data_IF_755977357340
#
_entry.id   IF_755977357340
#
_cell.length_a   1.000
_cell.length_b   1.000
_cell.length_c   1.000
_cell.angle_alpha   90.00
_cell.angle_beta   90.00
_cell.angle_gamma   90.00
#
_symmetry.space_group_name_H-M   'P 1'
#
loop_
_entity.id
_entity.type
_entity.pdbx_description
1 polymer ?
#
# COMPACT_ATOMS: atom_id res chain seq x y z
N UNK A 1 -12.17 44.96 -7.18
CA UNK A 1 -11.49 45.08 -8.56
C UNK A 1 -12.73 45.16 -9.68
N UNK A 2 -12.81 46.63 -11.04
CA UNK A 2 -13.49 46.71 -12.05
C UNK A 2 -13.25 45.20 -12.90
N UNK A 3 -15.02 44.71 -12.95
CA UNK A 3 -14.63 42.78 -13.85
C UNK A 3 -15.48 43.30 -14.61
N UNK A 4 -15.37 42.86 -16.18
CA UNK A 4 -16.60 42.67 -16.71
C UNK A 4 -17.50 41.34 -16.68
N UNK A 5 -18.71 40.97 -17.26
CA UNK A 5 -19.33 39.71 -17.24
C UNK A 5 -18.22 38.75 -17.55
N UNK A 6 -17.55 38.94 -18.34
CA UNK A 6 -16.74 37.91 -18.80
C UNK A 6 -15.34 37.70 -17.95
N UNK A 7 -15.50 38.10 -16.77
CA UNK A 7 -14.12 37.41 -16.17
C UNK A 7 -13.90 36.17 -15.41
N UNK A 8 -13.26 35.28 -15.44
CA UNK A 8 -13.12 34.06 -15.77
C UNK A 8 -12.63 33.41 -14.57
N UNK A 9 -12.72 32.76 -13.58
CA UNK A 9 -11.61 31.94 -12.66
C UNK A 9 -11.39 30.84 -13.26
N UNK A 10 -9.90 30.76 -12.78
CA UNK A 10 -8.64 29.89 -12.86
C UNK A 10 -8.34 28.81 -12.20
N UNK A 11 -8.47 28.04 -12.17
CA UNK A 11 -8.10 27.46 -10.75
C UNK A 11 -7.15 26.35 -11.29
N UNK A 12 -5.55 26.52 -10.80
CA UNK A 12 -4.24 26.02 -11.18
C UNK A 12 -3.59 24.84 -10.07
N UNK A 13 -3.44 23.81 -10.55
CA UNK A 13 -2.67 22.62 -10.27
C UNK A 13 -0.89 23.34 -10.44
N UNK A 14 -0.30 23.77 -9.54
CA UNK A 14 0.72 23.76 -9.31
C UNK A 14 1.94 23.38 -9.75
N UNK A 15 1.95 22.00 -9.35
CA UNK A 15 2.67 20.27 -10.03
C UNK A 15 2.59 20.27 -11.27
N UNK A 16 2.04 21.59 -12.30
CA UNK A 16 2.10 21.20 -13.75
C UNK A 16 1.02 20.63 -13.92
N UNK A 17 -0.08 20.01 -13.98
CA UNK A 17 -0.60 18.82 -14.47
C UNK A 17 -2.13 19.76 -14.00
N UNK A 18 -2.47 20.09 -15.20
CA UNK A 18 -3.57 20.69 -15.47
C UNK A 18 -5.40 19.72 -15.99
N UNK A 19 -5.31 18.92 -15.24
CA UNK A 19 -6.47 17.75 -14.76
C UNK A 19 -6.51 17.43 -13.48
N UNK A 20 -7.95 17.27 -13.14
CA UNK A 20 -8.62 16.67 -12.24
C UNK A 20 -9.19 15.51 -12.58
N UNK A 21 -9.30 14.31 -11.75
CA UNK A 21 -9.69 12.77 -11.91
C UNK A 21 -10.16 12.27 -10.59
N UNK A 22 -11.42 12.38 -10.82
CA UNK A 22 -12.46 11.97 -9.65
C UNK A 22 -11.92 12.99 -8.32
N UNK A 23 -12.00 14.30 -8.74
CA UNK A 23 -11.76 15.18 -7.63
C UNK A 23 -10.48 15.40 -7.22
N UNK A 24 -9.23 14.90 -7.84
CA UNK A 24 -8.05 14.24 -7.37
C UNK A 24 -7.18 14.91 -8.62
N UNK A 25 -6.63 15.98 -7.65
CA UNK A 25 -5.01 16.59 -8.37
C UNK A 25 -3.88 16.34 -8.78
N UNK A 26 -3.18 15.78 -9.11
CA UNK A 26 -1.98 14.87 -9.30
C UNK A 26 -1.10 15.56 -8.40
N UNK A 27 -0.02 15.51 -7.61
CA UNK A 27 1.19 15.49 -7.19
C UNK A 27 2.81 15.38 -8.15
N UNK A 28 3.56 16.21 -8.15
CA UNK A 28 4.74 15.32 -8.92
C UNK A 28 5.13 13.76 -8.48
N UNK A 29 4.79 13.76 -7.22
CA UNK A 29 4.75 11.75 -6.80
C UNK A 29 4.13 11.19 -7.97
N UNK A 30 4.42 10.28 -8.58
CA UNK A 30 3.60 9.26 -8.71
C UNK A 30 2.68 8.63 -7.62
N UNK A 31 1.31 7.92 -7.72
CA UNK A 31 0.75 7.52 -7.37
C UNK A 31 0.00 7.96 -6.38
N UNK A 32 0.41 9.46 -6.31
CA UNK A 32 0.24 10.47 -4.85
C UNK A 32 -0.84 11.78 -5.62
N UNK A 33 -2.05 11.88 -5.27
CA UNK A 33 -3.16 13.39 -5.67
C UNK A 33 -3.43 13.63 -4.45
N UNK A 34 -3.63 14.95 -4.39
CA UNK A 34 -3.91 15.53 -3.20
C UNK A 34 -5.98 16.00 -3.91
N UNK A 35 -6.68 16.70 -2.87
CA UNK A 35 -7.86 17.34 -2.97
C UNK A 35 -7.70 18.24 -1.79
N UNK A 36 -8.58 19.09 -2.43
CA UNK A 36 -8.55 20.45 -1.76
C UNK A 36 -10.71 21.19 -1.47
N UNK A 37 -10.98 20.29 -0.56
CA UNK A 37 -12.30 20.38 -0.06
C UNK A 37 -12.93 21.64 1.05
N UNK A 38 -14.32 22.48 0.40
CA UNK A 38 -14.48 23.18 1.18
C UNK A 38 -15.60 22.59 2.21
N UNK A 39 -15.06 22.99 3.57
CA UNK A 39 -15.84 22.25 4.75
C UNK A 39 -16.93 22.22 5.11
N UNK A 40 -17.67 23.62 4.36
CA UNK A 40 -18.81 24.21 4.71
C UNK A 40 -20.00 23.92 3.49
N UNK A 41 -19.81 23.35 2.44
CA UNK A 41 -20.38 22.78 1.22
C UNK A 41 -20.34 21.58 0.90
N UNK A 42 -19.02 21.03 1.15
CA UNK A 42 -18.77 19.57 0.71
C UNK A 42 -17.98 19.66 -0.66
N UNK A 43 -17.71 20.86 -1.06
CA UNK A 43 -17.27 20.96 -3.16
C UNK A 43 -16.08 20.57 -2.45
N UNK A 44 -15.23 20.20 -4.23
CA UNK A 44 -13.94 19.94 -4.38
C UNK A 44 -13.86 21.11 -5.51
N UNK A 45 -12.87 21.76 -4.90
CA UNK A 45 -11.60 22.67 -6.01
C UNK A 45 -11.05 21.79 -6.73
N UNK A 46 -11.21 21.82 -8.02
CA UNK A 46 -10.09 20.92 -8.81
C UNK A 46 -9.91 21.89 -9.90
N UNK A 47 -9.20 21.69 -11.36
CA UNK A 47 -8.47 22.24 -12.09
C UNK A 47 -9.89 22.79 -13.03
N UNK A 48 -9.45 24.30 -13.46
CA UNK A 48 -10.55 25.03 -14.15
C UNK A 48 -10.09 25.77 -15.24
N UNK A 49 -10.01 26.09 -16.47
CA UNK A 49 -9.68 26.69 -17.69
C UNK A 49 -10.79 27.91 -17.47
N UNK A 50 -10.47 29.06 -17.55
CA UNK A 50 -11.25 30.18 -17.92
C UNK A 50 -12.53 30.02 -17.53
N UNK A 51 -13.45 29.56 -16.37
CA UNK A 51 -14.37 28.90 -16.17
C UNK A 51 -15.32 30.76 -15.89
N UNK A 52 -16.35 30.80 -16.38
CA UNK A 52 -16.95 32.30 -16.24
C UNK A 52 -17.64 32.28 -15.37
N UNK A 53 -17.30 33.11 -14.16
CA UNK A 53 -18.21 33.13 -13.24
C UNK A 53 -19.54 33.59 -13.35
N UNK A 54 -20.49 33.21 -12.68
CA UNK A 54 -21.91 33.20 -12.48
C UNK A 54 -21.78 34.88 -11.72
N UNK A 55 -22.75 35.52 -12.90
CA UNK A 55 -23.16 37.08 -12.52
C UNK A 55 -23.77 37.58 -11.35
N UNK A 56 -24.10 36.83 -10.28
CA UNK A 56 -24.09 36.14 -8.65
C UNK A 56 -23.32 37.32 -7.91
N UNK A 57 -22.14 36.99 -8.25
CA UNK A 57 -20.62 36.89 -7.81
C UNK A 57 -20.52 38.22 -7.89
N UNK A 58 -20.82 39.20 -8.65
CA UNK A 58 -20.76 40.84 -8.77
C UNK A 58 -21.27 41.49 -8.20
N UNK A 59 -21.03 42.56 -7.74
CA UNK A 59 -22.09 43.74 -6.98
C UNK A 59 -21.61 44.68 -8.13
N UNK A 60 -22.89 45.34 -7.73
CA UNK A 60 -23.20 46.63 -8.76
C UNK A 60 -22.76 47.93 -7.60
N UNK A 61 -22.46 48.67 -8.09
CA UNK A 61 -22.49 49.98 -7.81
C UNK A 61 -22.85 50.96 -7.12
N UNK A 62 -23.92 50.27 -7.08
CA UNK A 62 -25.44 51.12 -6.76
C UNK A 62 -26.70 50.06 -6.74
N UNK A 63 -28.14 50.53 -6.50
CA UNK A 63 -29.11 49.89 -5.76
C UNK A 63 -29.66 48.96 -7.20
N UNK A 64 -29.33 48.12 -7.67
CA UNK A 64 -29.45 47.65 -8.46
C UNK A 64 -28.31 46.19 -9.39
N UNK A 65 -28.96 44.58 -9.29
CA UNK A 65 -28.24 43.81 -10.28
C UNK A 65 -27.24 44.58 -11.57
N UNK A 66 -26.00 43.85 -11.74
CA UNK A 66 -25.11 44.05 -12.80
C UNK A 66 -25.85 43.43 -14.27
N UNK A 67 -26.53 44.93 -15.11
CA UNK A 67 -27.32 44.43 -15.93
C UNK A 67 -26.38 43.42 -16.94
N UNK A 68 -26.90 42.54 -17.74
CA UNK A 68 -26.70 41.72 -18.63
C UNK A 68 -26.61 42.59 -19.59
N UNK A 69 -25.54 42.63 -20.43
CA UNK A 69 -25.65 42.96 -21.85
C UNK A 69 -25.82 45.36 -22.27
N UNK A 70 -25.32 45.59 -21.21
CA UNK A 70 -25.11 47.44 -21.52
C UNK A 70 -23.63 47.54 -21.32
N UNK A 71 -22.83 48.43 -21.88
CA UNK A 71 -21.68 48.81 -21.97
C UNK A 71 -21.45 49.55 -21.28
N UNK A 72 -21.67 50.06 -20.19
CA UNK A 72 -21.64 51.20 -19.13
C UNK A 72 -21.94 51.28 -17.74
N UNK A 73 -21.75 50.03 -17.21
CA UNK A 73 -22.23 50.00 -15.44
C UNK A 73 -20.59 49.40 -15.04
N UNK A 74 -19.70 50.16 -14.11
CA UNK A 74 -18.64 49.05 -13.23
C UNK A 74 -19.33 48.08 -12.58
N UNK A 75 -18.94 47.50 -12.98
CA UNK A 75 -19.37 45.60 -11.82
C UNK A 75 -18.09 45.98 -10.88
N UNK A 76 -17.83 45.20 -10.02
CA UNK A 76 -17.03 45.39 -8.97
C UNK A 76 -17.57 44.16 -8.10
N UNK A 77 -15.75 42.97 -8.48
CA UNK A 77 -16.05 41.62 -7.67
C UNK A 77 -15.03 42.45 -5.79
N UNK A 78 -16.03 41.46 -5.13
CA UNK A 78 -15.01 41.96 -4.09
C UNK A 78 -14.37 40.45 -3.59
N UNK A 79 -12.90 40.78 -3.78
CA UNK A 79 -11.92 39.37 -3.44
C UNK A 79 -12.17 39.65 -1.86
N UNK A 80 -11.69 38.13 -1.32
CA UNK A 80 -11.67 38.23 -0.36
C UNK A 80 -12.76 38.31 1.41
N UNK A 81 -14.06 37.66 0.46
CA UNK A 81 -15.08 36.94 1.54
C UNK A 81 -14.78 36.60 2.66
N UNK A 82 -16.07 36.00 3.45
CA UNK A 82 -15.82 35.49 4.86
C UNK A 82 -14.74 34.30 4.84
N UNK A 83 -13.71 34.25 5.89
CA UNK A 83 -13.02 32.94 6.07
C UNK A 83 -13.50 31.48 5.92
N UNK A 84 -13.24 30.84 4.68
CA UNK A 84 -13.85 29.68 4.09
C UNK A 84 -12.55 28.44 4.59
N UNK A 85 -13.59 28.17 5.25
CA UNK A 85 -12.43 26.54 6.17
C UNK A 85 -12.48 25.72 4.91
N UNK A 86 -10.65 25.26 5.03
CA UNK A 86 -10.83 24.14 3.31
C UNK A 86 -10.19 22.87 4.30
N UNK A 87 -10.05 21.49 3.97
CA UNK A 87 -9.66 20.41 4.21
C UNK A 87 -8.66 19.70 3.00
N UNK A 88 -7.39 20.15 3.39
CA UNK A 88 -6.44 19.30 2.22
C UNK A 88 -6.40 17.82 2.75
N UNK A 89 -6.50 16.74 1.76
CA UNK A 89 -6.32 15.58 2.02
C UNK A 89 -5.35 14.92 0.86
N UNK A 90 -4.41 14.22 0.86
CA UNK A 90 -3.58 13.64 0.30
C UNK A 90 -4.39 12.23 0.02
N UNK A 91 -4.62 11.95 -1.27
CA UNK A 91 -5.47 10.33 -1.61
C UNK A 91 -4.10 9.72 -2.74
N UNK A 92 -3.81 8.16 -2.04
CA UNK A 92 -3.13 7.20 -3.07
C UNK A 92 -3.71 6.76 -4.09
N UNK A 93 -3.25 7.50 -4.76
CA UNK A 93 -3.77 7.21 -6.72
C UNK A 93 -3.56 5.72 -7.29
N UNK A 94 -1.91 5.10 -6.82
CA UNK A 94 -1.73 4.19 -7.22
C UNK A 94 -0.23 3.63 -6.34
N UNK A 95 0.07 2.69 -6.49
CA UNK A 95 1.44 2.08 -5.39
C UNK A 95 2.33 2.84 -5.54
N UNK A 96 3.01 3.28 -3.43
CA UNK A 96 3.96 3.23 -3.61
C UNK A 96 4.73 2.47 -3.41
N UNK A 97 6.02 3.16 -3.85
CA UNK A 97 7.76 2.39 -3.01
C UNK A 97 8.61 2.98 -2.62
N UNK A 98 8.74 2.58 -1.72
CA UNK A 98 10.03 3.53 -0.86
C UNK A 98 9.26 4.76 -0.25
N UNK A 99 9.79 6.26 0.70
CA UNK A 99 10.12 7.08 0.96
C UNK A 99 9.49 8.32 0.23
N UNK A 100 8.59 9.02 0.18
CA UNK A 100 8.46 10.26 -0.80
C UNK A 100 8.06 11.32 -0.14
N UNK A 101 8.94 12.21 -0.73
CA UNK A 101 8.64 14.11 0.13
C UNK A 101 7.71 14.44 -0.66
N UNK A 102 6.62 14.95 0.04
CA UNK A 102 6.40 16.31 -0.69
C UNK A 102 6.93 17.87 -0.19
N UNK A 103 7.52 18.51 -1.11
CA UNK A 103 8.72 19.54 -0.54
C UNK A 103 7.00 20.36 -0.24
N UNK A 104 7.65 21.52 0.73
CA UNK A 104 6.58 22.58 0.84
C UNK A 104 6.72 23.80 -0.40
N UNK A 105 5.44 23.85 -0.68
CA UNK A 105 5.53 24.73 -2.30
C UNK A 105 4.08 24.61 -2.07
N UNK A 106 4.00 25.64 -3.04
CA UNK A 106 2.24 25.82 -3.70
C UNK A 106 1.78 24.78 -4.50
N UNK A 107 0.24 24.39 -3.49
CA UNK A 107 0.03 23.26 -4.24
C UNK A 107 -1.31 23.86 -5.45
N UNK A 108 -1.96 25.03 -4.98
CA UNK A 108 -2.93 25.30 -5.97
C UNK A 108 -2.75 26.74 -5.90
N UNK A 109 -3.14 27.66 -7.01
CA UNK A 109 -3.87 28.58 -6.84
C UNK A 109 -5.08 29.46 -8.10
N UNK A 110 -5.54 30.51 -7.07
CA UNK A 110 -7.03 30.42 -7.59
C UNK A 110 -6.25 32.23 -7.46
N UNK A 111 -6.91 32.27 -9.42
CA UNK A 111 -7.03 33.31 -10.51
C UNK A 111 -7.97 34.09 -10.48
N UNK A 112 -8.70 35.49 -10.53
CA UNK A 112 -9.88 35.78 -11.41
C UNK A 112 -9.15 36.79 -12.05
N UNK A 113 -9.99 36.51 -13.45
CA UNK A 113 -8.60 37.06 -14.89
C UNK A 113 -7.47 36.70 -14.41
N UNK A 114 -6.80 38.31 -14.30
CA UNK A 114 -5.05 38.17 -14.58
C UNK A 114 -4.75 38.34 -13.00
N UNK A 115 -5.24 38.47 -11.68
CA UNK A 115 -5.27 38.79 -10.80
C UNK A 115 -5.09 37.43 -9.52
N UNK A 116 -4.16 37.29 -9.42
CA UNK A 116 -3.92 35.90 -8.28
C UNK A 116 -4.88 36.43 -6.91
N UNK A 117 -5.96 35.54 -6.58
CA UNK A 117 -7.04 35.69 -5.82
C UNK A 117 -6.22 35.25 -4.32
N UNK A 118 -6.15 33.88 -4.53
CA UNK A 118 -5.77 33.05 -3.10
C UNK A 118 -4.28 32.04 -3.58
N UNK A 119 -4.05 31.26 -3.23
CA UNK A 119 -3.16 29.99 -2.95
C UNK A 119 -3.03 29.40 -1.88
N UNK A 120 -3.05 28.07 -1.70
CA UNK A 120 -2.78 26.80 -1.20
C UNK A 120 -1.06 26.37 -0.96
N UNK A 121 -0.60 26.70 0.30
CA UNK A 121 0.96 26.19 0.22
C UNK A 121 0.89 25.63 1.73
N UNK A 122 1.87 24.33 1.36
CA UNK A 122 2.51 23.86 2.31
C UNK A 122 3.53 24.57 2.70
N UNK A 123 3.51 25.48 4.29
CA UNK A 123 4.46 25.84 5.07
C UNK A 123 5.92 25.05 5.22
N UNK A 124 5.08 23.27 5.44
CA UNK A 124 6.44 22.29 5.64
C UNK A 124 6.20 21.29 4.83
N UNK A 125 7.20 20.61 4.65
CA UNK A 125 7.03 19.12 4.02
C UNK A 125 6.48 18.07 4.37
N UNK A 126 5.91 17.35 3.70
CA UNK A 126 5.65 16.23 3.94
C UNK A 126 6.32 14.89 3.80
N UNK A 127 6.58 14.13 4.92
CA UNK A 127 7.31 12.87 4.88
C UNK A 127 6.13 12.03 3.88
N UNK A 128 5.88 11.03 3.51
CA UNK A 128 4.70 9.58 3.20
C UNK A 128 5.85 8.37 3.23
N UNK A 129 6.03 8.24 3.91
CA UNK A 129 6.87 6.59 4.22
C UNK A 129 5.60 5.30 4.56
N UNK A 130 6.40 4.59 3.40
CA UNK A 130 5.72 3.51 3.64
C UNK A 130 6.10 2.63 4.91
N UNK A 131 5.27 2.44 5.93
CA UNK A 131 5.52 1.07 7.26
C UNK A 131 5.62 0.12 6.82
N UNK A 132 6.68 -0.39 6.64
CA UNK A 132 7.09 -1.68 6.73
C UNK A 132 7.78 -1.98 7.96
N UNK A 133 7.83 -3.78 8.18
CA UNK A 133 8.26 -4.47 9.75
C UNK A 133 10.04 -4.47 8.35
N UNK A 134 11.27 -4.53 9.46
CA UNK A 134 12.21 -5.25 8.94
C UNK A 134 12.27 -6.13 9.07
N UNK A 135 12.73 -7.18 8.39
CA UNK A 135 13.16 -8.71 8.48
C UNK A 135 14.72 -8.53 9.17
N UNK A 136 14.82 -9.11 10.45
CA UNK A 136 15.67 -9.19 11.28
C UNK A 136 16.72 -10.68 11.22
N UNK A 137 16.06 -11.82 10.31
CA UNK A 137 16.56 -13.01 10.13
C UNK A 137 16.39 -13.62 8.95
N UNK A 138 17.12 -12.60 7.04
CA UNK A 138 16.46 -12.68 6.28
C UNK A 138 16.78 -14.25 5.68
N UNK A 139 17.82 -14.75 6.41
CA UNK A 139 18.24 -16.32 5.57
C UNK A 139 17.90 -17.10 7.20
N UNK A 140 17.38 -18.54 6.93
CA UNK A 140 17.27 -19.23 7.90
C UNK A 140 17.39 -21.02 7.46
N UNK A 141 18.45 -21.49 8.50
CA UNK A 141 19.18 -22.65 8.02
C UNK A 141 18.03 -23.73 8.94
N UNK A 142 17.52 -24.67 8.90
CA UNK A 142 16.51 -25.39 10.02
C UNK A 142 16.98 -26.64 9.45
N UNK A 143 18.10 -27.38 10.63
CA UNK A 143 18.63 -28.56 10.20
C UNK A 143 17.45 -29.74 10.76
N UNK A 144 16.68 -30.32 10.18
CA UNK A 144 15.85 -31.59 10.58
C UNK A 144 16.75 -32.94 10.78
N UNK A 145 17.86 -32.97 10.57
CA UNK A 145 18.47 -34.15 11.00
C UNK A 145 18.49 -35.24 10.09
N UNK A 146 18.79 -36.19 10.66
CA UNK A 146 18.39 -37.63 9.70
C UNK A 146 17.52 -38.33 10.19
N UNK A 147 16.15 -38.83 9.74
CA UNK A 147 15.30 -39.45 10.15
C UNK A 147 15.61 -40.77 9.54
N UNK A 148 15.31 -42.46 10.01
CA UNK A 148 15.55 -43.64 9.41
C UNK A 148 13.73 -43.13 8.65
N UNK A 149 14.04 -44.09 6.85
CA UNK A 149 12.79 -44.29 6.25
C UNK A 149 12.27 -45.45 7.07
N UNK A 150 12.61 -46.30 8.23
CA UNK A 150 11.31 -46.87 8.68
C UNK A 150 10.80 -45.99 9.86
N UNK A 151 10.64 -45.11 10.45
CA UNK A 151 9.95 -44.08 10.82
C UNK A 151 8.81 -43.69 9.89
N UNK A 152 8.54 -43.42 8.86
CA UNK A 152 7.41 -43.02 7.99
C UNK A 152 6.67 -44.67 7.76
N UNK A 153 6.14 -44.54 8.59
CA UNK A 153 4.44 -46.17 8.53
C UNK A 153 3.41 -46.00 7.55
N UNK A 154 3.37 -44.76 6.57
CA UNK A 154 2.56 -44.37 6.08
C UNK A 154 2.86 -42.96 5.19
N UNK A 155 1.57 -43.12 4.29
CA UNK A 155 1.60 -41.35 3.80
C UNK A 155 0.72 -40.61 4.92
N UNK A 156 1.61 -39.75 5.18
CA UNK A 156 1.01 -38.26 6.29
C UNK A 156 1.61 -38.66 7.88
N UNK A 157 2.54 -39.65 7.79
CA UNK A 157 3.68 -39.97 8.57
C UNK A 157 4.56 -38.71 9.09
N UNK A 158 4.88 -38.17 10.04
CA UNK A 158 5.63 -36.95 10.26
C UNK A 158 7.01 -36.97 11.10
N UNK A 159 7.92 -36.56 10.67
CA UNK A 159 8.97 -36.60 12.07
C UNK A 159 8.86 -35.49 13.17
N UNK A 160 9.74 -35.63 13.86
CA UNK A 160 9.84 -34.76 15.17
C UNK A 160 10.05 -33.43 14.22
N UNK A 161 8.89 -32.47 14.83
CA UNK A 161 9.03 -30.84 14.53
C UNK A 161 10.30 -30.25 15.16
N UNK A 162 11.35 -29.82 13.89
CA UNK A 162 11.93 -28.38 14.71
C UNK A 162 11.62 -27.18 14.44
N UNK A 163 11.98 -26.29 15.44
CA UNK A 163 11.35 -24.62 15.53
C UNK A 163 12.54 -24.24 14.67
N UNK A 164 11.91 -23.36 14.10
CA UNK A 164 12.50 -22.51 13.54
C UNK A 164 11.57 -20.99 13.78
N UNK A 165 12.51 -19.57 14.59
CA UNK A 165 11.83 -18.37 14.22
C UNK A 165 12.07 -17.24 13.78
N UNK A 166 11.23 -16.80 12.68
CA UNK A 166 11.05 -15.15 11.68
C UNK A 166 11.47 -14.34 12.83
N UNK A 167 12.56 -13.53 12.75
CA UNK A 167 12.54 -12.12 13.37
C UNK A 167 11.97 -10.97 12.49
N UNK A 168 11.06 -10.36 13.25
CA UNK A 168 10.85 -9.29 12.69
C UNK A 168 10.99 -7.91 13.49
N UNK A 169 11.06 -6.95 12.80
CA UNK A 169 11.44 -5.57 13.67
C UNK A 169 9.74 -4.39 13.25
N UNK A 170 8.79 -4.66 13.61
CA UNK A 170 8.04 -3.56 13.87
C UNK A 170 7.38 -2.23 13.88
N UNK A 171 8.62 -1.31 15.05
CA UNK A 171 8.91 -0.49 15.27
C UNK A 171 8.08 0.85 15.00
N UNK A 172 7.16 1.36 15.23
CA UNK A 172 6.57 2.18 14.69
C UNK A 172 5.99 2.51 12.91
N UNK A 173 5.75 1.15 13.11
CA UNK A 173 4.48 0.36 11.78
C UNK A 173 3.22 0.51 12.59
N UNK A 174 2.06 1.08 11.98
CA UNK A 174 1.01 0.79 11.99
C UNK A 174 -0.17 0.04 11.31
N UNK A 175 -0.32 -1.30 10.61
CA UNK A 175 -0.38 -1.72 9.70
C UNK A 175 -0.59 -3.21 9.50
N UNK A 176 -2.01 -3.76 8.70
CA UNK A 176 -1.52 -5.51 9.16
C UNK A 176 -0.48 -5.87 8.45
N UNK A 177 -0.16 -7.00 8.57
CA UNK A 177 1.11 -7.90 8.43
C UNK A 177 0.13 -9.14 8.22
N UNK A 178 0.54 -9.43 6.57
CA UNK A 178 0.68 -10.97 6.13
C UNK A 178 2.11 -11.36 6.12
N UNK A 179 1.94 -12.72 6.11
CA UNK A 179 3.09 -13.92 5.26
C UNK A 179 2.75 -14.83 4.51
N UNK A 180 3.25 -15.03 3.22
CA UNK A 180 3.55 -16.30 2.30
C UNK A 180 4.36 -16.79 2.37
N UNK A 181 4.23 -18.05 2.14
CA UNK A 181 5.36 -19.11 2.38
C UNK A 181 5.09 -19.06 0.55
N UNK A 182 6.66 -19.53 -0.22
CA UNK A 182 6.22 -19.95 -1.65
C UNK A 182 7.88 -20.88 -1.59
N UNK A 183 7.15 -22.08 -2.23
CA UNK A 183 8.25 -23.22 -2.45
C UNK A 183 9.17 -22.73 -4.10
N UNK A 184 10.37 -22.54 -3.58
CA UNK A 184 11.55 -21.91 -4.47
C UNK A 184 11.94 -22.96 -5.58
N UNK A 185 11.75 -24.35 -4.92
CA UNK A 185 12.00 -25.63 -6.10
C UNK A 185 10.64 -25.55 -7.04
N UNK A 186 9.44 -25.56 -6.69
CA UNK A 186 8.54 -25.52 -7.39
C UNK A 186 7.72 -24.07 -7.28
N UNK A 187 7.67 -23.26 -7.77
CA UNK A 187 6.60 -22.18 -8.14
C UNK A 187 5.50 -22.01 -8.20
N UNK A 188 5.16 -23.31 -8.67
CA UNK A 188 3.65 -23.39 -8.68
C UNK A 188 2.61 -24.08 -7.45
N UNK A 189 3.76 -24.20 -6.72
CA UNK A 189 2.84 -25.04 -5.83
C UNK A 189 1.84 -24.66 -5.27
N UNK A 190 0.70 -24.91 -4.88
CA UNK A 190 -0.09 -24.53 -4.15
C UNK A 190 -0.27 -25.64 -2.89
N UNK A 191 0.14 -26.40 -2.61
CA UNK A 191 0.09 -27.65 -1.77
C UNK A 191 0.24 -27.02 -0.29
N UNK A 192 0.30 -28.19 0.85
CA UNK A 192 1.38 -27.83 1.79
C UNK A 192 2.84 -28.30 2.66
N UNK A 193 3.04 -29.15 1.08
CA UNK A 193 4.47 -30.30 1.10
C UNK A 193 5.23 -29.38 0.36
N UNK A 194 6.35 -28.84 1.12
CA UNK A 194 7.37 -28.39 0.30
C UNK A 194 8.13 -29.69 -0.63
N UNK A 195 8.47 -29.39 -1.90
CA UNK A 195 8.93 -30.27 -2.52
C UNK A 195 10.68 -30.22 -2.38
N UNK A 196 10.87 -31.64 -2.38
CA UNK A 196 12.51 -32.11 -2.36
C UNK A 196 13.37 -30.92 -3.38
N UNK A 197 14.32 -30.32 -3.31
CA UNK A 197 15.17 -29.66 -4.20
C UNK A 197 15.67 -31.03 -5.07
N UNK A 198 15.86 -30.93 -6.14
CA UNK A 198 16.69 -31.79 -7.06
C UNK A 198 18.15 -31.29 -6.64
N UNK A 199 19.07 -32.69 -6.37
CA UNK A 199 20.07 -32.46 -5.71
C UNK A 199 21.01 -32.77 -6.85
N UNK A 200 22.22 -32.13 -7.01
CA UNK A 200 23.40 -32.71 -8.06
C UNK A 200 24.40 -33.94 -7.27
N UNK A 201 23.86 -34.91 -7.38
CA UNK A 201 24.91 -35.98 -6.30
C UNK A 201 23.87 -36.85 -6.37
N UNK A 202 23.72 -37.79 -5.12
CA UNK A 202 23.32 -38.68 -4.73
C UNK A 202 21.89 -38.72 -4.94
N UNK A 203 21.10 -39.92 -5.24
CA UNK A 203 19.59 -40.03 -5.43
C UNK A 203 18.98 -39.67 -3.87
N UNK A 204 18.11 -38.42 -4.31
CA UNK A 204 17.23 -37.50 -2.85
C UNK A 204 16.39 -38.49 -2.79
N UNK A 205 15.86 -38.77 -1.47
CA UNK A 205 14.88 -39.61 -1.07
C UNK A 205 13.59 -39.15 -1.26
N UNK A 206 12.86 -39.94 -1.65
CA UNK A 206 11.61 -40.44 -2.64
C UNK A 206 10.44 -40.45 -1.70
N UNK A 207 9.02 -40.09 -1.35
CA UNK A 207 7.83 -40.36 -0.53
C UNK A 207 8.06 -39.54 0.15
N UNK A 208 9.11 -38.61 0.30
CA UNK A 208 9.03 -37.60 1.38
C UNK A 208 9.19 -35.96 0.95
N UNK A 209 8.38 -35.19 1.97
CA UNK A 209 8.37 -33.72 1.47
C UNK A 209 8.45 -32.68 3.07
N UNK A 210 8.75 -31.69 2.69
CA UNK A 210 8.63 -30.65 4.14
C UNK A 210 7.73 -30.20 4.32
N UNK A 211 7.12 -30.09 5.60
CA UNK A 211 5.88 -29.59 6.19
C UNK A 211 6.26 -27.99 6.90
N UNK A 212 5.96 -26.93 6.82
CA UNK A 212 6.23 -25.69 7.98
C UNK A 212 4.89 -25.75 8.38
N UNK A 213 4.68 -25.61 9.59
CA UNK A 213 3.96 -25.31 10.26
C UNK A 213 3.93 -24.11 11.27
N UNK A 214 2.72 -23.07 11.29
CA UNK A 214 2.47 -21.69 12.11
C UNK A 214 2.42 -22.72 13.63
N UNK A 215 3.19 -22.21 14.77
CA UNK A 215 2.77 -22.27 16.20
C UNK A 215 3.27 -21.20 16.76
N UNK A 216 3.22 -21.63 18.52
CA UNK A 216 2.99 -20.42 19.39
C UNK A 216 1.95 -19.94 19.10
N UNK A 217 1.96 -18.31 19.16
CA UNK A 217 0.86 -17.68 19.27
C UNK A 217 0.52 -17.01 17.86
N UNK A 218 1.01 -17.47 17.28
CA UNK A 218 0.15 -17.23 15.25
C UNK A 218 -0.97 -17.81 15.22
N UNK A 219 -0.97 -17.13 13.62
CA UNK A 219 -2.71 -17.89 13.94
C UNK A 219 -2.66 -18.86 13.19
N UNK A 220 -2.88 -19.77 13.34
CA UNK A 220 -3.06 -21.40 12.82
C UNK A 220 -2.30 -21.90 13.28
N UNK A 221 -1.60 -21.84 14.82
CA UNK A 221 -0.93 -22.44 15.20
C UNK A 221 -1.20 -23.98 15.20
N UNK A 222 0.18 -24.87 14.77
CA UNK A 222 0.06 -26.56 15.02
C UNK A 222 -1.00 -26.98 13.34
N UNK A 223 -1.03 -25.84 12.81
CA UNK A 223 -1.74 -26.00 11.18
C UNK A 223 -0.64 -26.14 9.98
N UNK A 224 -0.63 -26.57 8.80
CA UNK A 224 0.32 -26.88 8.09
C UNK A 224 0.34 -25.89 7.24
N UNK A 225 1.44 -24.72 6.46
CA UNK A 225 1.48 -23.65 5.80
C UNK A 225 1.08 -24.06 4.08
N UNK A 226 0.10 -23.81 3.52
CA UNK A 226 -0.10 -24.05 2.11
C UNK A 226 1.07 -23.24 1.55
N UNK A 227 1.65 -23.19 0.67
CA UNK A 227 2.29 -22.67 -0.69
C UNK A 227 1.29 -21.21 -1.75
N UNK A 228 1.95 -20.15 -1.45
CA UNK A 228 1.49 -19.63 -2.46
C UNK A 228 2.77 -19.09 -3.27
N UNK A 229 2.17 -18.21 -4.17
CA UNK A 229 3.22 -17.32 -5.18
C UNK A 229 3.95 -15.95 -4.16
N UNK A 230 5.22 -15.79 -4.75
CA UNK A 230 5.97 -14.92 -4.09
C UNK A 230 5.15 -13.64 -4.72
N UNK A 231 4.65 -12.84 -3.47
CA UNK A 231 4.36 -11.86 -3.94
C UNK A 231 3.94 -11.16 -2.58
N UNK A 232 4.31 -9.72 -2.17
CA UNK A 232 3.88 -8.71 -1.69
C UNK A 232 2.54 -8.59 -1.51
N UNK A 233 1.09 -8.21 -2.59
CA UNK A 233 0.25 -7.76 -2.60
C UNK A 233 -0.79 -8.72 -1.48
N UNK A 234 -1.75 -7.48 -1.25
CA UNK A 234 -2.53 -7.84 -0.44
C UNK A 234 -3.57 -9.01 -0.63
N UNK A 235 -4.01 -9.89 0.36
CA UNK A 235 -4.56 -11.06 -0.02
C UNK A 235 -4.11 -12.27 -0.73
N UNK A 236 -2.75 -12.05 -0.89
CA UNK A 236 -2.27 -13.36 -1.89
C UNK A 236 -2.69 -14.81 -1.57
N UNK A 237 -2.28 -15.52 -2.29
CA UNK A 237 -2.67 -17.01 -2.16
C UNK A 237 -2.46 -17.38 -1.05
N UNK A 238 -2.74 -17.87 -0.20
CA UNK A 238 -2.57 -18.94 0.87
C UNK A 238 -1.76 -17.70 2.11
N UNK A 239 -1.58 -16.63 2.23
CA UNK A 239 -1.55 -15.38 2.72
C UNK A 239 -1.93 -15.89 4.28
N UNK A 240 -1.07 -16.26 5.17
CA UNK A 240 -1.48 -15.93 7.07
C UNK A 240 -1.17 -14.83 7.23
N UNK A 241 -2.10 -14.41 7.59
CA UNK A 241 -2.88 -12.63 8.12
C UNK A 241 -2.24 -13.37 9.79
N UNK A 242 -0.86 -12.62 10.05
CA UNK A 242 -0.46 -12.18 11.83
C UNK A 242 -1.22 -11.33 12.38
N UNK A 243 -1.68 -10.08 11.77
CA UNK A 243 -2.70 -9.22 12.66
C UNK A 243 -2.07 -7.77 12.42
N UNK A 244 -2.09 -7.00 13.38
CA UNK A 244 -1.96 -6.10 13.44
C UNK A 244 -0.41 -5.46 13.66
N UNK A 245 0.62 -4.89 13.23
CA UNK A 245 1.99 -4.72 13.53
C UNK A 245 2.35 -4.57 15.13
N UNK A 246 1.60 -3.49 15.68
CA UNK A 246 1.83 -3.01 16.85
C UNK A 246 1.90 -4.33 18.01
N UNK A 247 0.63 -5.32 17.73
CA UNK A 247 0.68 -6.16 18.40
C UNK A 247 1.24 -7.88 18.13
N UNK A 248 2.44 -7.50 17.10
CA UNK A 248 3.12 -8.84 16.57
C UNK A 248 4.61 -9.17 17.80
N UNK A 249 4.16 -10.36 17.85
CA UNK A 249 5.77 -10.77 19.10
C UNK A 249 7.28 -10.02 17.39
N UNK A 250 8.31 -9.85 18.16
CA UNK A 250 9.66 -10.04 17.26
C UNK A 250 10.06 -10.58 16.79
N UNK A 251 9.91 -12.04 17.18
CA UNK A 251 9.83 -13.38 16.40
C UNK A 251 8.29 -14.11 16.28
N UNK A 252 8.47 -14.48 14.86
CA UNK A 252 7.47 -15.49 14.50
C UNK A 252 7.73 -16.91 14.41
N UNK A 253 7.29 -17.66 15.50
CA UNK A 253 7.53 -19.13 15.67
C UNK A 253 6.87 -19.78 14.64
N UNK A 254 7.66 -20.22 13.51
CA UNK A 254 7.07 -21.65 13.50
C UNK A 254 7.60 -23.04 13.29
N UNK A 255 7.59 -23.83 12.49
CA UNK A 255 8.30 -25.08 12.71
C UNK A 255 8.02 -26.16 11.30
N UNK A 256 8.92 -26.92 11.19
CA UNK A 256 9.42 -27.48 9.52
C UNK A 256 9.85 -29.25 10.16
N UNK A 257 9.35 -29.74 9.52
CA UNK A 257 9.24 -31.27 9.82
C UNK A 257 9.27 -31.83 8.35
N UNK A 258 9.55 -33.41 8.44
CA UNK A 258 9.51 -34.39 7.09
C UNK A 258 8.07 -35.09 7.18
N UNK A 259 7.24 -35.01 5.97
CA UNK A 259 6.04 -35.50 5.91
C UNK A 259 6.15 -36.67 4.56
N UNK A 260 5.71 -38.16 4.97
CA UNK A 260 5.78 -38.89 3.89
C UNK A 260 4.53 -38.71 3.02
N UNK A 261 4.77 -38.78 1.67
CA UNK A 261 4.02 -38.63 0.91
C UNK A 261 3.74 -39.42 -0.09
N UNK A 262 4.08 -40.22 -0.02
CA UNK A 262 4.30 -41.96 -0.54
C UNK A 262 4.54 -43.32 0.80
N UNK A 263 3.63 -44.35 0.40
CA UNK A 263 3.74 -45.62 1.31
C UNK A 263 5.22 -45.59 1.87
N UNK A 264 6.33 -45.97 0.65
CA UNK A 264 7.44 -46.30 0.81
C UNK A 264 8.50 -44.75 0.55
N UNK A 265 8.94 -44.79 1.69
CA UNK A 265 10.00 -43.81 1.75
C UNK A 265 11.43 -44.20 0.95
N UNK A 266 12.29 -43.81 0.16
CA UNK A 266 13.80 -44.51 -0.33
C UNK A 266 14.86 -43.61 0.73
N UNK A 267 15.59 -43.90 1.51
CA UNK A 267 16.85 -43.11 1.30
C UNK A 267 17.56 -41.89 0.95
N UNK A 268 17.80 -41.04 0.89
CA UNK A 268 18.68 -39.80 0.07
C UNK A 268 18.74 -38.34 1.21
N UNK A 269 19.45 -37.71 0.21
CA UNK A 269 19.65 -36.89 0.78
C UNK A 269 18.04 -35.72 0.66
N UNK A 270 17.26 -34.69 1.51
CA UNK A 270 16.01 -34.61 1.45
C UNK A 270 16.17 -32.72 1.58
N UNK A 271 16.52 -32.11 1.02
CA UNK A 271 16.64 -30.78 1.60
C UNK A 271 15.96 -29.80 0.61
N UNK A 272 14.78 -28.74 0.74
CA UNK A 272 14.02 -28.49 0.16
C UNK A 272 14.48 -26.67 0.77
N UNK A 273 13.93 -25.80 -0.19
CA UNK A 273 13.99 -24.16 -0.11
C UNK A 273 12.60 -23.52 -0.35
N UNK A 274 11.87 -22.82 0.94
CA UNK A 274 11.06 -21.99 0.67
C UNK A 274 11.39 -20.85 0.89
N UNK A 275 10.50 -19.88 0.14
CA UNK A 275 10.79 -18.22 0.38
C UNK A 275 10.08 -17.84 1.05
N UNK A 276 9.83 -16.76 2.69
CA UNK A 276 8.59 -16.18 2.82
C UNK A 276 8.57 -14.75 1.92
N UNK A 277 7.09 -13.88 2.41
CA UNK A 277 7.62 -12.82 1.35
C UNK A 277 6.29 -12.06 2.36
N UNK A 278 5.99 -10.75 2.93
CA UNK A 278 5.88 -10.17 3.91
C UNK A 278 4.75 -8.99 3.23
N UNK A 279 3.59 -9.03 3.52
CA UNK A 279 2.50 -8.09 3.27
C UNK A 279 1.70 -6.95 3.74
N UNK A 280 1.53 -5.87 3.60
CA UNK A 280 1.58 -4.59 4.54
C UNK A 280 0.01 -4.32 4.31
N UNK A 281 -0.64 -3.89 4.74
CA UNK A 281 -2.30 -3.63 4.05
C UNK A 281 -3.07 -3.18 5.34
#
# INVERSE_FOLDING_TARGET
MNCTTDTTVTYTNMYGANTSTNNTMPTNIPGIGYQVINTSTGAYYTVKTNAALPVSYFQAGGPGNCPSGTTSTSCYLIIGGPAITMKLQFVITGPLTGAHTIPATDLFQLNVGTYPDSDLRLGNSIQITGQTCAVTTPSITVPLGAIKSSAFTGVGTKSIAVPFPIGINCSGVATNVGITFTDSNNNGNTTNILTIQSATGPANATGVGIQIAASGSLPGAGTAVSYGPDSSVAGNLHQIMLGSSSGLPTSLPFTAQYVATATNVTPGPANGVATFTMSYQ
#
